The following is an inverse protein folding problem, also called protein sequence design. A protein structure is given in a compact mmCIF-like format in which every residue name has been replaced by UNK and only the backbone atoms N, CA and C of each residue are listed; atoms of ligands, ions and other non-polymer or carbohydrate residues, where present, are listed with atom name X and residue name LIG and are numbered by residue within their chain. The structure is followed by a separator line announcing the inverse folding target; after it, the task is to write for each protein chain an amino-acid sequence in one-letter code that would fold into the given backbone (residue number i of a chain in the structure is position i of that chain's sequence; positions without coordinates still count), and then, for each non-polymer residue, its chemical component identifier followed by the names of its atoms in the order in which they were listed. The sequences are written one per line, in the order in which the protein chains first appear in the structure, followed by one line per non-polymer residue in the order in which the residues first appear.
data_IF_676992202741
#
_entry.id   IF_676992202741
#
_cell.length_a   1.000
_cell.length_b   1.000
_cell.length_c   1.000
_cell.angle_alpha   90.00
_cell.angle_beta   90.00
_cell.angle_gamma   90.00
#
_symmetry.space_group_name_H-M   'P 1'
#
loop_
_entity.id
_entity.type
_entity.pdbx_description
1 polymer ?
#
# COMPACT_ATOMS: atom_id res chain seq x y z
N UNK A 1 39.05 -5.23 3.95
CA UNK A 1 37.52 -5.86 3.69
C UNK A 1 36.48 -4.52 2.97
N UNK A 2 36.01 -4.61 2.11
CA UNK A 2 34.92 -3.83 1.94
C UNK A 2 33.66 -4.17 2.16
N UNK A 3 33.26 -3.65 3.17
CA UNK A 3 32.13 -4.21 3.85
C UNK A 3 30.78 -4.22 2.77
N UNK A 4 30.11 -5.52 2.02
CA UNK A 4 29.18 -6.02 1.36
C UNK A 4 28.11 -4.88 1.35
N UNK A 5 28.10 -4.01 0.87
CA UNK A 5 26.87 -2.67 0.76
C UNK A 5 25.59 -4.15 0.29
N UNK A 6 24.38 -4.91 1.50
CA UNK A 6 23.37 -5.72 0.90
C UNK A 6 22.56 -4.55 0.47
N UNK A 7 22.47 -4.56 -0.58
CA UNK A 7 21.74 -3.82 -1.28
C UNK A 7 20.44 -4.16 -0.88
N UNK A 8 19.62 -3.23 -0.09
CA UNK A 8 18.83 -3.01 0.30
C UNK A 8 17.79 -3.56 -0.75
N UNK A 9 16.81 -4.42 -0.61
CA UNK A 9 15.75 -5.14 -1.58
C UNK A 9 14.83 -3.80 -1.61
N UNK A 10 14.84 -3.88 -3.04
CA UNK A 10 13.90 -2.40 -3.33
C UNK A 10 12.28 -2.67 -2.50
N UNK A 11 11.57 -1.39 -2.12
CA UNK A 11 10.26 -1.71 -1.76
C UNK A 11 8.97 -2.07 -2.11
N UNK A 12 9.16 -2.49 -3.58
CA UNK A 12 7.66 -3.17 -4.55
C UNK A 12 8.61 -4.71 -3.74
N UNK A 13 9.71 -5.26 -3.73
CA UNK A 13 10.38 -6.35 -3.54
C UNK A 13 9.64 -7.02 -2.14
N UNK A 14 10.09 -5.75 -1.54
CA UNK A 14 9.39 -6.29 0.06
C UNK A 14 8.03 -6.58 0.05
N UNK A 15 6.90 -5.82 -0.82
CA UNK A 15 5.73 -5.83 -0.54
C UNK A 15 4.88 -7.45 -1.27
N UNK A 16 5.89 -7.64 -2.24
CA UNK A 16 5.40 -9.33 -3.08
C UNK A 16 5.93 -9.94 -1.91
N UNK A 17 6.82 -10.00 -1.15
CA UNK A 17 7.17 -10.94 -0.09
C UNK A 17 5.81 -10.82 0.57
N UNK A 18 6.10 -9.94 1.88
CA UNK A 18 4.38 -9.91 2.40
C UNK A 18 3.29 -10.36 2.07
N UNK A 19 2.82 -9.83 0.58
CA UNK A 19 1.90 -10.31 -0.27
C UNK A 19 1.24 -12.05 -0.49
N UNK A 20 3.04 -12.51 -0.47
CA UNK A 20 3.17 -14.07 -0.45
C UNK A 20 2.76 -14.64 0.80
N UNK A 21 2.93 -13.70 2.31
CA UNK A 21 2.67 -14.30 3.58
C UNK A 21 2.00 -13.86 3.51
N UNK A 22 1.39 -12.68 3.34
CA UNK A 22 -0.42 -12.56 3.57
C UNK A 22 -1.17 -13.67 2.90
N UNK A 23 -0.91 -14.25 1.79
CA UNK A 23 -2.07 -15.43 1.46
C UNK A 23 -1.50 -16.77 2.03
N UNK A 24 -0.47 -17.10 2.43
CA UNK A 24 -0.05 -18.34 2.82
C UNK A 24 -0.51 -17.88 4.24
N UNK A 25 0.08 -17.32 4.94
CA UNK A 25 0.28 -17.33 6.20
C UNK A 25 -0.96 -16.70 6.90
N UNK A 26 -1.58 -16.11 6.10
CA UNK A 26 -3.04 -15.14 6.73
C UNK A 26 -1.91 -13.26 7.60
N UNK A 27 -0.99 -13.29 7.79
CA UNK A 27 -0.19 -12.24 8.02
C UNK A 27 -0.43 -11.57 7.48
N UNK A 28 -0.61 -9.87 8.42
CA UNK A 28 -1.00 -8.85 8.08
C UNK A 28 0.36 -7.73 7.20
N UNK A 29 -0.15 -7.26 6.56
CA UNK A 29 0.76 -6.31 5.96
C UNK A 29 0.85 -4.76 7.04
N UNK A 30 1.82 -4.47 7.14
CA UNK A 30 2.54 -2.70 8.22
C UNK A 30 3.40 -2.58 7.91
N UNK A 31 3.44 -1.51 6.96
CA UNK A 31 4.29 -1.30 5.84
C UNK A 31 4.61 0.41 5.91
N UNK A 32 6.01 0.50 6.51
CA UNK A 32 5.85 1.86 6.29
C UNK A 32 7.30 2.11 5.70
N UNK A 33 7.48 3.17 4.79
CA UNK A 33 8.39 3.75 3.67
C UNK A 33 8.98 4.24 4.03
N UNK A 34 8.99 5.77 4.89
CA UNK A 34 9.28 6.84 5.34
C UNK A 34 8.87 7.83 4.36
N UNK A 35 8.89 9.05 5.19
CA UNK A 35 8.29 10.13 4.82
C UNK A 35 6.54 9.70 4.81
N UNK A 36 5.79 9.19 5.92
CA UNK A 36 4.63 8.77 6.19
C UNK A 36 4.15 8.06 5.21
N UNK A 37 4.80 7.70 3.98
CA UNK A 37 4.04 6.21 3.08
C UNK A 37 3.67 5.12 4.20
N UNK A 38 2.87 4.55 4.06
CA UNK A 38 2.60 3.40 4.32
C UNK A 38 1.60 2.66 3.47
N UNK A 39 1.77 1.32 3.74
CA UNK A 39 1.02 0.06 3.22
C UNK A 39 0.31 -0.82 4.23
N UNK A 40 -1.07 -0.65 4.49
CA UNK A 40 -1.95 -1.55 5.73
C UNK A 40 -2.36 -2.56 4.76
N UNK A 41 -3.01 -4.01 5.15
CA UNK A 41 -3.70 -4.88 4.58
C UNK A 41 -3.68 -5.61 5.74
N UNK A 42 -5.34 -5.39 6.79
CA UNK A 42 -4.86 -6.65 7.46
C UNK A 42 -5.46 -8.07 7.31
N UNK A 43 -6.12 -8.06 6.09
CA UNK A 43 -6.92 -9.31 5.35
C UNK A 43 -6.67 -9.00 3.77
N UNK A 44 -6.69 -10.17 3.06
CA UNK A 44 -7.21 -10.51 1.87
C UNK A 44 -8.56 -9.39 1.23
N UNK A 45 -8.62 -7.97 1.25
CA UNK A 45 -9.93 -7.28 0.64
C UNK A 45 -10.22 -7.17 -0.49
N UNK A 46 -11.12 -7.36 -1.45
CA UNK A 46 -11.40 -6.97 -2.97
C UNK A 46 -11.03 -5.66 -3.41
N UNK A 47 -10.49 -4.91 -2.22
CA UNK A 47 -10.37 -3.43 -2.34
C UNK A 47 -8.75 -2.86 -2.02
N UNK A 48 -8.40 -1.02 -1.95
CA UNK A 48 -7.24 -0.59 -1.63
C UNK A 48 -7.62 0.76 -1.60
N UNK A 49 -7.84 0.93 -0.55
CA UNK A 49 -8.32 2.65 -0.55
C UNK A 49 -6.88 3.18 -0.76
N UNK A 50 -6.24 4.68 -1.25
CA UNK A 50 -5.51 4.91 -1.50
C UNK A 50 -5.53 6.38 -1.78
N UNK A 51 -4.60 6.98 -0.48
CA UNK A 51 -4.42 8.63 -0.49
C UNK A 51 -2.89 8.87 -0.66
N UNK A 52 -2.88 10.00 -1.87
CA UNK A 52 -1.83 10.56 -2.42
C UNK A 52 -1.91 12.36 -1.83
N UNK A 53 -0.61 12.49 -1.13
CA UNK A 53 -0.58 13.96 -0.52
C UNK A 53 -0.23 14.18 0.79
N UNK A 54 -0.95 14.83 1.77
CA UNK A 54 -1.01 15.55 2.80
C UNK A 54 -1.43 14.59 3.68
N UNK A 55 -1.03 14.09 5.02
CA UNK A 55 -1.90 13.75 6.02
C UNK A 55 -2.72 14.47 6.99
N UNK A 56 -2.20 15.65 7.03
CA UNK A 56 -3.76 16.83 7.69
C UNK A 56 -4.81 16.68 7.09
N UNK A 57 -5.53 15.66 6.27
CA UNK A 57 -6.50 16.18 5.28
C UNK A 57 -7.04 15.21 6.02
N UNK A 58 -8.76 15.06 5.82
CA UNK A 58 -10.00 14.19 6.02
C UNK A 58 -9.86 13.24 5.68
N UNK A 59 -9.55 13.13 3.94
CA UNK A 59 -9.31 12.57 3.35
C UNK A 59 -8.18 11.37 3.52
N UNK A 60 -6.95 11.71 3.96
CA UNK A 60 -6.07 10.80 4.83
C UNK A 60 -7.10 9.87 5.97
N UNK A 61 -7.61 10.40 6.58
CA UNK A 61 -8.18 9.82 8.13
C UNK A 61 -9.37 8.85 7.55
N UNK A 62 -9.96 9.10 6.60
CA UNK A 62 -10.92 7.86 5.45
C UNK A 62 -10.38 6.89 4.68
N UNK A 63 -9.23 7.35 4.82
CA UNK A 63 -8.41 6.27 3.72
C UNK A 63 -8.11 5.27 4.85
N UNK A 64 -7.47 6.26 6.12
CA UNK A 64 -6.19 4.94 6.85
C UNK A 64 -7.22 4.59 8.02
N UNK A 65 -9.02 4.95 7.86
CA UNK A 65 -9.71 4.43 8.95
C UNK A 65 -10.13 2.52 7.80
N UNK A 66 -9.49 2.61 7.09
CA UNK A 66 -9.94 1.09 6.01
C UNK A 66 -8.92 -0.31 7.04
N UNK A 67 -9.25 -1.27 6.65
CA UNK A 67 -8.73 -2.06 6.78
C UNK A 67 -7.29 -2.82 5.53
N UNK A 68 -7.34 -2.15 4.61
CA UNK A 68 -6.84 -2.26 3.26
C UNK A 68 -6.66 -0.63 3.02
N UNK A 69 -5.36 -0.46 2.97
CA UNK A 69 -4.93 0.73 2.36
C UNK A 69 -3.45 1.43 2.55
N UNK A 70 -3.24 2.89 1.24
CA UNK A 70 -2.43 3.01 1.13
C UNK A 70 -2.11 4.37 1.18
N UNK A 71 -1.21 5.16 1.99
CA UNK A 71 -0.72 6.27 1.87
C UNK A 71 0.80 6.92 1.34
N UNK A 72 0.90 7.54 0.67
CA UNK A 72 1.75 7.82 -0.08
C UNK A 72 2.01 9.04 -0.33
N UNK A 73 2.99 9.86 -0.64
CA UNK A 73 3.67 11.20 -0.41
C UNK A 73 3.68 11.67 -1.91
N UNK A 74 3.60 10.67 -2.93
CA UNK A 74 4.10 10.74 -4.27
C UNK A 74 3.09 10.09 -5.30
N UNK A 75 2.37 10.42 -6.41
CA UNK A 75 1.84 9.77 -7.31
C UNK A 75 2.61 8.35 -7.99
N UNK A 76 3.70 8.54 -8.45
CA UNK A 76 4.56 7.32 -8.70
C UNK A 76 4.15 6.18 -7.65
N UNK A 77 4.93 6.56 -6.78
CA UNK A 77 4.93 5.04 -5.88
C UNK A 77 3.55 4.49 -5.35
N UNK A 78 2.74 5.84 -5.33
CA UNK A 78 1.32 5.55 -5.31
C UNK A 78 1.05 4.36 -6.28
N UNK A 79 0.94 4.61 -7.68
CA UNK A 79 0.77 3.88 -9.17
C UNK A 79 1.26 2.57 -8.39
N UNK A 80 2.81 2.78 -8.49
CA UNK A 80 3.41 1.19 -8.43
C UNK A 80 2.89 0.38 -7.39
N UNK A 81 2.95 0.86 -6.33
CA UNK A 81 2.25 -0.37 -5.34
C UNK A 81 1.12 -0.82 -5.85
N UNK A 82 -0.26 0.37 -5.79
CA UNK A 82 -1.27 0.01 -6.30
C UNK A 82 -1.46 -0.93 -7.33
N UNK A 83 -0.76 -0.83 -8.37
CA UNK A 83 -0.46 -2.02 -9.04
C UNK A 83 0.19 -3.34 -9.18
N UNK A 84 1.08 -3.40 -8.20
CA UNK A 84 1.40 -4.46 -7.92
C UNK A 84 0.59 -5.26 -6.27
N UNK A 85 -0.40 -4.79 -6.04
CA UNK A 85 -1.26 -5.14 -4.68
C UNK A 85 -2.68 -5.43 -6.02
N UNK A 86 -3.19 -4.56 -6.58
CA UNK A 86 -4.61 -5.28 -7.57
C UNK A 86 -3.69 -6.33 -8.61
N UNK A 87 -3.00 -6.16 -9.15
CA UNK A 87 -2.63 -7.97 -9.47
C UNK A 87 -2.34 -8.89 -9.08
N UNK A 88 -1.94 -8.45 -7.63
CA UNK A 88 -1.51 -10.45 -6.70
C UNK A 88 -2.88 -10.43 -6.51
N UNK A 89 -4.04 -9.07 -5.56
CA UNK A 89 -4.88 -9.31 -5.26
C UNK A 89 -6.08 -10.22 -6.22
N UNK A 90 -5.95 -9.44 -7.84
CA UNK A 90 -7.08 -10.39 -8.34
C UNK A 90 -7.22 -11.20 -8.75
N UNK A 91 -5.91 -11.98 -8.98
CA UNK A 91 -5.75 -13.77 -8.60
C UNK A 91 -6.50 -14.01 -7.69
N UNK A 92 -6.62 -13.58 -6.68
CA UNK A 92 -7.11 -14.13 -5.30
C UNK A 92 -8.59 -13.88 -5.22
N UNK A 93 -8.82 -12.60 -4.98
CA UNK A 93 -10.15 -12.16 -5.00
C UNK A 93 -11.57 -12.47 -6.56
N UNK A 94 -10.81 -12.72 -7.94
CA UNK A 94 -11.23 -12.44 -9.00
C UNK A 94 -11.24 -10.96 -9.46
N UNK A 95 -12.15 -9.94 -8.68
CA UNK A 95 -11.53 -8.65 -9.02
C UNK A 95 -11.33 -8.31 -8.04
N UNK A 96 -10.91 -6.65 -8.14
CA UNK A 96 -9.84 -5.63 -7.28
C UNK A 96 -10.64 -4.61 -7.48
N UNK A 97 -10.55 -3.54 -6.50
CA UNK A 97 -10.98 -2.03 -6.96
C UNK A 97 -9.59 -1.13 -6.17
N UNK A 98 -9.45 -0.35 -6.76
CA UNK A 98 -8.34 0.67 -6.56
C UNK A 98 -9.16 2.07 -5.97
N UNK A 99 -9.43 2.49 -5.17
CA UNK A 99 -10.06 3.30 -4.72
C UNK A 99 -9.25 4.59 -4.14
N UNK A 100 -8.91 5.96 -5.09
CA UNK A 100 -8.06 6.82 -4.93
C UNK A 100 -8.77 8.16 -4.27
N UNK A 101 -8.66 8.29 -2.85
CA UNK A 101 -9.52 9.31 -2.33
C UNK A 101 -8.72 10.85 -1.73
N UNK A 102 -9.11 11.22 -2.75
CA UNK A 102 -8.56 12.45 -2.41
C UNK A 102 -9.22 13.66 -0.98
N UNK A 103 -8.94 14.79 -1.25
CA UNK A 103 -9.36 16.21 -0.56
C UNK A 103 -10.65 16.51 -1.83
N UNK A 104 -11.61 17.03 -1.11
CA UNK A 104 -12.68 17.98 -2.08
C UNK A 104 -12.00 19.84 -1.83
N UNK A 105 -12.39 20.33 -2.54
CA UNK A 105 -11.22 21.99 -3.04
C UNK A 105 -12.21 22.87 -2.17
N UNK A 106 -13.61 22.51 -1.70
CA UNK A 106 -14.65 22.98 -0.41
C UNK A 106 -15.56 22.39 -0.52
N UNK A 107 -16.29 22.17 0.99
CA UNK A 107 -17.18 21.59 1.28
C UNK A 107 -18.90 21.70 0.72
#
# INVERSE_FOLDING_TARGET
MKPKLVEAMSPLARIEADLDALFRESKPIRREFGDGNRLHIDRPLPFLCVHVGSQQHAAFQIVSANASYLIAADSDLAGEVARLVARRMRDHCGAFLVLDIGELAED
#
